data_IF_158172277070
#
_entry.id   IF_158172277070
#
_cell.length_a   1.000
_cell.length_b   1.000
_cell.length_c   1.000
_cell.angle_alpha   90.00
_cell.angle_beta   90.00
_cell.angle_gamma   90.00
#
_symmetry.space_group_name_H-M   'P 1'
#
loop_
_entity.id
_entity.type
_entity.pdbx_description
1 polymer ?
#
# COMPACT_ATOMS: atom_id res chain seq x y z
N UNK A 1 6.00 -17.26 -4.55
CA UNK A 1 6.42 -16.36 -3.73
C UNK A 1 5.96 -16.10 -2.39
N UNK A 2 4.97 -16.70 -1.78
CA UNK A 2 4.45 -16.57 0.14
C UNK A 2 5.33 -17.56 0.52
N UNK A 3 6.35 -18.87 -0.11
CA UNK A 3 7.45 -19.59 0.71
C UNK A 3 9.05 -18.82 0.93
N UNK A 4 8.81 -17.42 0.02
CA UNK A 4 10.33 -16.44 -0.43
C UNK A 4 9.61 -15.64 1.17
N UNK A 5 8.87 -15.44 1.23
CA UNK A 5 8.24 -13.66 1.66
C UNK A 5 8.42 -14.72 3.15
N UNK A 6 8.19 -16.09 3.20
CA UNK A 6 8.10 -16.46 4.99
C UNK A 6 9.44 -17.12 5.20
N UNK A 7 10.48 -17.08 4.38
CA UNK A 7 11.72 -17.48 4.81
C UNK A 7 12.55 -16.52 5.36
N UNK A 8 12.51 -15.29 4.37
CA UNK A 8 12.71 -13.68 4.71
C UNK A 8 12.10 -13.50 5.75
N UNK A 9 10.95 -13.74 6.23
CA UNK A 9 10.55 -13.28 7.80
C UNK A 9 11.37 -14.18 9.05
N UNK A 10 11.04 -15.27 8.58
CA UNK A 10 12.11 -16.23 9.69
C UNK A 10 13.51 -16.05 9.76
N UNK A 11 14.22 -15.78 8.56
CA UNK A 11 15.74 -15.06 8.19
C UNK A 11 16.08 -13.91 8.91
N UNK A 12 15.39 -13.10 8.80
CA UNK A 12 16.11 -11.39 8.91
C UNK A 12 15.85 -10.62 10.29
N UNK A 13 14.28 -11.36 10.58
CA UNK A 13 13.60 -10.64 11.16
C UNK A 13 14.56 -11.16 12.70
N UNK A 14 14.62 -12.20 13.22
CA UNK A 14 15.32 -12.72 13.64
C UNK A 14 16.79 -12.10 14.14
N UNK A 15 17.27 -12.50 12.95
CA UNK A 15 18.84 -12.09 12.65
C UNK A 15 19.48 -10.18 13.12
N UNK A 16 17.96 -9.47 12.69
CA UNK A 16 17.93 -8.38 12.94
C UNK A 16 17.76 -7.81 14.92
N UNK A 17 16.82 -8.54 15.06
CA UNK A 17 16.71 -8.84 16.72
C UNK A 17 18.00 -9.48 17.49
N UNK A 18 18.56 -10.29 17.00
CA UNK A 18 19.73 -10.67 17.45
C UNK A 18 20.93 -9.70 17.59
N UNK A 19 21.13 -9.32 16.71
CA UNK A 19 22.46 -7.76 16.51
C UNK A 19 21.77 -6.91 17.24
N UNK A 20 20.60 -6.52 17.55
CA UNK A 20 20.02 -5.77 18.30
C UNK A 20 20.17 -5.85 19.81
N UNK A 21 19.68 -6.75 20.22
CA UNK A 21 20.15 -7.47 21.45
C UNK A 21 21.60 -7.70 21.91
N UNK A 22 22.62 -7.82 21.20
CA UNK A 22 24.04 -8.25 21.59
C UNK A 22 24.58 -6.67 21.31
N UNK A 23 24.02 -6.17 20.66
CA UNK A 23 24.76 -4.25 20.54
C UNK A 23 24.17 -3.88 22.28
N UNK A 24 22.97 -3.95 22.36
CA UNK A 24 22.47 -3.63 23.49
C UNK A 24 23.37 -3.88 24.36
N UNK A 25 23.70 -5.09 24.98
CA UNK A 25 24.40 -5.89 25.68
C UNK A 25 26.04 -5.02 26.44
N UNK A 26 26.20 -5.11 24.93
CA UNK A 26 27.78 -4.56 24.83
C UNK A 26 27.64 -3.21 25.25
N UNK A 27 26.94 -2.36 24.49
CA UNK A 27 26.59 -1.18 25.07
C UNK A 27 27.05 -0.68 26.57
N UNK A 28 25.64 -2.07 27.29
CA UNK A 28 25.60 -1.67 28.88
C UNK A 28 26.69 -2.39 29.68
N UNK A 29 27.61 -2.98 29.21
CA UNK A 29 28.86 -3.39 29.81
C UNK A 29 29.71 -2.74 29.95
N UNK A 30 30.18 -1.37 29.31
CA UNK A 30 31.13 -0.08 29.02
C UNK A 30 30.97 0.80 29.71
N UNK A 31 29.41 1.25 30.38
CA UNK A 31 29.01 2.36 30.87
C UNK A 31 28.65 2.11 32.50
N UNK A 32 29.69 2.44 33.20
CA UNK A 32 29.28 2.28 34.49
C UNK A 32 29.57 3.74 35.42
N UNK A 33 29.73 4.46 34.83
CA UNK A 33 30.13 5.94 35.63
C UNK A 33 28.65 7.10 35.03
N UNK A 34 28.24 8.00 35.78
CA UNK A 34 27.42 8.52 36.04
C UNK A 34 27.11 9.57 34.86
N UNK A 35 28.41 9.71 34.17
CA UNK A 35 28.61 10.53 33.23
C UNK A 35 28.04 9.88 31.33
N UNK A 36 28.66 8.69 31.90
CA UNK A 36 27.69 7.07 30.69
C UNK A 36 26.58 7.05 30.66
N UNK A 37 25.80 7.21 31.80
CA UNK A 37 24.23 7.69 31.62
C UNK A 37 23.32 8.27 31.07
N UNK A 38 24.22 9.67 31.63
CA UNK A 38 23.31 10.88 31.02
C UNK A 38 23.65 10.34 29.33
N UNK A 39 25.36 10.04 28.84
CA UNK A 39 25.29 10.52 27.61
C UNK A 39 24.63 9.32 26.91
N UNK A 40 24.19 8.44 27.66
CA UNK A 40 23.48 7.56 27.06
C UNK A 40 22.12 7.42 26.70
N UNK A 41 21.89 8.49 27.73
CA UNK A 41 19.89 9.20 27.89
C UNK A 41 20.38 10.07 26.39
N UNK A 42 21.16 11.10 26.57
CA UNK A 42 21.16 11.88 25.35
C UNK A 42 20.95 10.90 24.15
N UNK A 43 21.60 10.23 23.81
CA UNK A 43 21.61 9.23 22.49
C UNK A 43 20.42 8.34 22.46
N UNK A 44 20.09 7.51 23.46
CA UNK A 44 18.48 7.18 23.22
C UNK A 44 17.52 8.32 22.64
N UNK A 45 17.49 9.77 23.22
CA UNK A 45 17.05 10.99 22.73
C UNK A 45 16.79 11.08 21.15
N UNK A 46 18.33 11.10 20.82
CA UNK A 46 18.70 11.32 19.63
C UNK A 46 18.12 10.53 18.80
N UNK A 47 18.30 8.82 18.99
CA UNK A 47 18.08 7.94 17.86
C UNK A 47 16.29 8.40 18.26
N UNK A 48 16.02 8.10 19.19
CA UNK A 48 14.08 8.45 18.97
C UNK A 48 13.49 9.66 18.21
N UNK A 49 13.87 10.53 18.18
CA UNK A 49 13.77 11.58 17.25
C UNK A 49 14.18 11.84 15.90
N UNK A 50 15.27 10.78 15.20
CA UNK A 50 15.39 10.30 14.45
C UNK A 50 14.57 9.37 13.69
N UNK A 51 14.50 8.11 14.32
CA UNK A 51 13.27 6.78 14.38
C UNK A 51 11.65 7.41 13.48
N UNK A 52 11.69 8.69 14.77
CA UNK A 52 10.28 9.33 14.56
C UNK A 52 10.54 9.89 13.06
N UNK A 53 11.31 10.74 12.74
CA UNK A 53 11.83 11.66 11.04
C UNK A 53 11.70 10.51 10.31
N UNK A 54 12.44 9.49 10.60
CA UNK A 54 12.63 8.29 9.45
C UNK A 54 11.34 7.91 9.08
N UNK A 55 10.40 7.47 10.30
CA UNK A 55 9.14 6.49 9.95
C UNK A 55 7.97 8.07 9.23
N UNK A 56 7.99 8.70 9.79
CA UNK A 56 7.23 10.35 8.92
C UNK A 56 7.67 10.56 7.87
N UNK A 57 8.91 10.78 7.56
CA UNK A 57 9.19 10.33 6.25
C UNK A 57 8.95 9.14 5.12
N UNK A 58 9.04 8.27 5.52
CA UNK A 58 8.99 6.62 4.63
C UNK A 58 7.35 6.87 4.54
N UNK A 59 6.87 7.28 5.47
CA UNK A 59 5.61 7.63 5.50
C UNK A 59 4.75 8.39 4.36
N UNK A 60 5.90 9.38 4.30
CA UNK A 60 5.06 10.65 3.39
C UNK A 60 6.13 9.80 1.85
N UNK A 61 6.59 9.55 1.77
CA UNK A 61 6.97 9.14 0.40
C UNK A 61 6.35 8.12 -0.52
N UNK A 62 6.12 7.20 0.60
CA UNK A 62 5.07 6.57 0.27
C UNK A 62 3.57 6.92 0.10
N UNK A 63 3.15 7.94 0.51
CA UNK A 63 1.74 8.66 0.38
C UNK A 63 1.96 9.36 -1.02
N UNK A 64 3.57 9.90 -1.50
CA UNK A 64 3.35 10.77 -2.53
C UNK A 64 2.85 10.06 -3.80
N UNK A 65 3.81 8.59 -3.63
CA UNK A 65 4.06 7.93 -5.00
C UNK A 65 2.59 6.81 -4.94
N UNK A 66 2.03 6.80 -4.08
CA UNK A 66 0.22 5.85 -4.22
C UNK A 66 -0.25 7.18 -5.03
N UNK A 67 -0.44 8.50 -4.12
CA UNK A 67 -0.86 9.80 -4.17
C UNK A 67 -0.71 9.76 -6.39
N UNK A 68 0.33 9.93 -6.87
CA UNK A 68 1.00 9.59 -8.41
C UNK A 68 0.11 8.43 -9.22
N UNK A 69 0.43 7.57 -8.70
CA UNK A 69 -0.11 6.07 -9.12
C UNK A 69 -1.74 6.64 -9.26
N UNK A 70 -2.64 6.87 -8.42
CA UNK A 70 -4.13 7.26 -8.16
C UNK A 70 -4.30 7.90 -9.50
N UNK A 71 -3.79 8.91 -10.05
CA UNK A 71 -3.92 9.78 -10.78
C UNK A 71 -3.82 9.71 -12.71
N UNK A 72 -2.91 8.90 -12.09
CA UNK A 72 -2.75 7.69 -13.20
C UNK A 72 -3.54 7.01 -13.68
N UNK A 73 -3.96 6.40 -12.75
CA UNK A 73 -5.09 5.43 -12.91
C UNK A 73 -6.61 6.03 -13.21
N UNK A 74 -6.67 7.47 -12.67
CA UNK A 74 -8.11 8.21 -12.89
C UNK A 74 -7.54 8.37 -14.28
N UNK A 75 -6.91 9.01 -14.99
CA UNK A 75 -6.82 9.42 -16.56
C UNK A 75 -6.33 8.48 -17.33
N UNK A 76 -6.12 7.26 -17.06
CA UNK A 76 -5.50 6.10 -17.42
C UNK A 76 -6.30 4.63 -16.78
N UNK A 77 -7.42 4.72 -16.63
CA UNK A 77 -7.77 3.11 -15.76
C UNK A 77 -7.34 2.42 -16.44
N UNK A 78 -6.61 0.86 -15.72
CA UNK A 78 -5.80 0.02 -16.11
C UNK A 78 -7.04 -0.96 -16.93
N UNK A 79 -6.84 -1.23 -18.09
CA UNK A 79 -8.45 -2.26 -18.96
C UNK A 79 -7.84 -3.48 -18.16
N UNK A 80 -9.25 -4.42 -17.81
CA UNK A 80 -8.88 -5.42 -17.29
C UNK A 80 -10.68 -6.13 -17.67
N UNK A 81 -10.36 -5.40 -18.97
CA UNK A 81 -11.95 -5.91 -19.43
C UNK A 81 -11.45 -7.16 -20.89
N UNK A 82 -12.17 -8.24 -21.17
CA UNK A 82 -11.47 -8.66 -22.03
C UNK A 82 -12.08 -8.59 -23.38
N UNK A 83 -11.65 -9.05 -24.55
CA UNK A 83 -12.03 -8.80 -25.57
C UNK A 83 -13.45 -9.05 -26.18
N UNK A 84 -14.30 -8.25 -27.49
CA UNK A 84 -15.53 -8.63 -27.34
C UNK A 84 -15.95 -9.97 -28.04
N UNK A 85 -14.70 -10.65 -28.89
CA UNK A 85 -14.49 -12.02 -29.33
C UNK A 85 -14.94 -13.08 -28.14
N UNK A 86 -13.98 -12.95 -27.15
CA UNK A 86 -14.00 -13.81 -25.73
C UNK A 86 -15.24 -12.93 -25.25
N UNK A 87 -15.81 -12.47 -24.80
CA UNK A 87 -17.22 -11.99 -24.38
C UNK A 87 -18.48 -13.04 -24.82
N UNK A 88 -18.18 -12.50 -26.36
CA UNK A 88 -18.90 -13.61 -27.06
C UNK A 88 -19.12 -15.23 -26.97
N UNK A 89 -17.94 -15.53 -26.64
CA UNK A 89 -17.55 -17.03 -26.34
C UNK A 89 -17.67 -17.31 -25.16
N UNK A 90 -17.66 -16.54 -23.59
CA UNK A 90 -17.97 -16.28 -22.99
C UNK A 90 -19.59 -17.12 -22.29
N UNK A 91 -20.01 -17.82 -21.76
CA UNK A 91 -21.25 -18.28 -21.56
C UNK A 91 -22.08 -16.74 -20.99
N UNK A 92 -23.06 -16.56 -21.18
CA UNK A 92 -23.82 -15.26 -21.14
C UNK A 92 -24.50 -15.77 -19.90
N UNK A 93 -24.04 -16.76 -19.55
CA UNK A 93 -25.25 -17.67 -17.68
C UNK A 93 -24.31 -18.25 -16.82
N UNK A 94 -24.41 -17.67 -15.67
CA UNK A 94 -23.58 -18.29 -14.74
C UNK A 94 -24.11 -17.88 -13.24
N UNK A 95 -25.51 -18.28 -13.83
CA UNK A 95 -26.84 -18.50 -12.82
C UNK A 95 -27.70 -19.37 -13.07
N UNK A 96 -27.90 -20.03 -12.60
CA UNK A 96 -29.54 -21.37 -13.04
C UNK A 96 -29.10 -22.36 -14.27
N UNK A 97 -28.36 -23.59 -13.92
CA UNK A 97 -28.70 -24.36 -14.55
C UNK A 97 -30.82 -24.63 -14.61
N UNK A 98 -31.65 -24.54 -15.79
CA UNK A 98 -32.71 -24.69 -15.81
C UNK A 98 -33.08 -26.19 -15.52
N UNK A 99 -34.12 -26.53 -14.35
CA UNK A 99 -34.22 -27.74 -14.15
C UNK A 99 -35.79 -28.41 -15.22
N UNK A 100 -35.61 -27.36 -16.12
CA UNK A 100 -36.43 -27.44 -17.66
C UNK A 100 -35.90 -27.05 -18.67
N UNK A 101 -36.67 -27.96 -19.56
CA UNK A 101 -36.01 -27.54 -21.09
C UNK A 101 -37.28 -26.96 -21.81
N UNK A 102 -36.77 -25.75 -21.21
CA UNK A 102 -37.51 -24.26 -21.31
C UNK A 102 -37.11 -23.86 -22.58
N UNK A 103 -37.38 -23.39 -23.52
CA UNK A 103 -37.35 -22.86 -24.84
C UNK A 103 -36.35 -21.86 -25.78
N UNK A 104 -35.98 -21.92 -26.46
CA UNK A 104 -34.92 -21.95 -27.52
C UNK A 104 -34.81 -20.24 -27.17
N UNK A 105 -33.51 -19.83 -26.24
CA UNK A 105 -33.43 -18.88 -26.12
C UNK A 105 -33.12 -18.12 -26.93
N UNK A 106 -34.00 -17.02 -27.37
CA UNK A 106 -33.57 -15.94 -28.94
C UNK A 106 -32.23 -15.58 -28.38
N UNK A 107 -31.21 -16.18 -29.23
CA UNK A 107 -30.02 -15.74 -29.46
C UNK A 107 -29.93 -13.90 -29.09
N UNK A 108 -29.65 -13.17 -28.57
CA UNK A 108 -29.25 -12.07 -28.38
C UNK A 108 -28.40 -11.17 -29.77
N UNK A 109 -28.84 -10.45 -30.46
CA UNK A 109 -28.88 -9.88 -31.63
C UNK A 109 -26.86 -9.56 -31.78
N UNK A 110 -26.43 -9.39 -32.69
CA UNK A 110 -25.25 -8.75 -32.69
C UNK A 110 -24.89 -7.58 -31.69
N UNK A 111 -25.86 -6.98 -32.24
CA UNK A 111 -25.97 -5.18 -31.65
C UNK A 111 -26.30 -5.24 -29.85
N UNK A 112 -27.28 -6.21 -29.42
CA UNK A 112 -27.56 -5.99 -28.27
C UNK A 112 -26.52 -6.99 -27.21
N UNK A 113 -25.78 -7.82 -28.18
CA UNK A 113 -24.56 -8.36 -27.34
C UNK A 113 -23.34 -7.26 -27.49
N UNK A 114 -23.09 -6.31 -28.14
CA UNK A 114 -22.13 -5.28 -28.21
C UNK A 114 -22.65 -4.52 -27.61
N UNK A 115 -23.78 -4.02 -27.20
CA UNK A 115 -24.25 -2.60 -26.34
C UNK A 115 -23.97 -3.77 -24.79
N UNK A 116 -24.35 -4.74 -24.67
CA UNK A 116 -23.98 -5.30 -23.21
C UNK A 116 -22.51 -5.28 -23.04
N UNK A 117 -21.50 -5.74 -24.10
CA UNK A 117 -20.26 -5.80 -23.82
C UNK A 117 -20.24 -3.83 -23.64
N UNK A 118 -19.98 -3.04 -24.76
CA UNK A 118 -19.73 -2.01 -23.61
C UNK A 118 -20.49 -1.02 -22.68
N UNK A 119 -21.25 -1.62 -21.96
CA UNK A 119 -21.75 -1.66 -20.94
C UNK A 119 -20.50 -1.49 -19.92
N UNK A 120 -21.15 -3.20 -20.02
CA UNK A 120 -19.45 -3.85 -19.17
C UNK A 120 -18.26 -3.14 -19.26
N UNK A 121 -17.75 -3.03 -20.00
CA UNK A 121 -17.02 -2.18 -20.55
C UNK A 121 -16.56 -0.36 -19.44
N UNK A 122 -17.43 -0.01 -20.00
CA UNK A 122 -17.45 1.68 -19.59
C UNK A 122 -18.18 1.18 -17.88
N UNK A 123 -18.85 0.42 -16.95
CA UNK A 123 -18.85 0.01 -15.59
C UNK A 123 -17.36 -0.20 -14.84
N UNK A 124 -16.58 -0.93 -15.73
CA UNK A 124 -15.54 -1.49 -14.99
C UNK A 124 -14.66 -0.64 -15.20
N UNK A 125 -14.21 0.49 -16.40
CA UNK A 125 -14.01 2.10 -16.01
C UNK A 125 -14.55 2.67 -15.38
N UNK A 126 -15.49 2.85 -14.72
CA UNK A 126 -16.23 3.81 -14.11
C UNK A 126 -15.70 3.26 -12.72
N UNK A 127 -15.94 2.13 -12.23
CA UNK A 127 -15.23 1.25 -10.92
C UNK A 127 -13.80 1.39 -10.79
N UNK A 128 -13.26 1.29 -11.71
CA UNK A 128 -11.87 1.43 -11.53
C UNK A 128 -11.61 3.15 -11.38
N UNK A 129 -11.61 3.84 -12.05
CA UNK A 129 -11.52 5.45 -11.47
C UNK A 129 -12.05 6.04 -10.15
N UNK A 130 -13.35 5.39 -9.64
CA UNK A 130 -13.95 5.30 -7.98
C UNK A 130 -12.38 4.61 -6.83
N UNK A 131 -12.32 3.48 -7.42
CA UNK A 131 -11.63 3.05 -6.52
C UNK A 131 -10.07 3.75 -6.54
N UNK A 132 -9.60 4.62 -7.48
CA UNK A 132 -8.67 5.12 -8.29
C UNK A 132 -8.61 6.63 -7.21
N UNK A 133 -9.92 6.93 -7.09
CA UNK A 133 -10.11 8.75 -6.25
C UNK A 133 -10.01 7.86 -5.03
N UNK A 134 -10.11 6.88 -4.77
CA UNK A 134 -10.83 7.02 -3.33
C UNK A 134 -8.86 6.19 -2.72
N UNK A 135 -7.97 5.47 -3.58
CA UNK A 135 -6.67 5.68 -3.09
C UNK A 135 -6.29 7.01 -3.37
N UNK A 136 -6.48 7.69 -4.03
CA UNK A 136 -5.63 9.21 -4.19
C UNK A 136 -6.24 10.03 -2.86
N UNK A 137 -7.56 10.04 -1.97
CA UNK A 137 -7.88 10.67 -0.68
C UNK A 137 -7.06 10.31 0.23
N UNK A 138 -7.06 8.35 0.37
CA UNK A 138 -6.41 7.96 0.74
C UNK A 138 -4.75 8.23 1.19
N UNK A 139 -4.14 8.33 0.25
CA UNK A 139 -3.09 8.48 -0.20
C UNK A 139 -2.47 10.11 0.36
N UNK A 140 -3.67 10.88 0.69
CA UNK A 140 -3.66 12.31 1.03
C UNK A 140 -3.32 11.90 2.51
N UNK A 141 -3.94 11.02 3.29
CA UNK A 141 -4.33 10.82 4.43
C UNK A 141 -2.41 10.38 5.08
N UNK A 142 -2.19 9.68 4.16
CA UNK A 142 -0.49 9.08 4.30
C UNK A 142 0.35 10.31 4.36
N UNK A 143 0.00 11.68 3.70
CA UNK A 143 0.93 12.52 3.42
C UNK A 143 0.63 13.75 4.89
N UNK A 144 -0.76 13.72 5.24
CA UNK A 144 -1.21 14.87 5.52
C UNK A 144 -1.16 14.38 7.41
N UNK A 145 -1.21 13.32 7.75
CA UNK A 145 -0.83 12.79 8.96
C UNK A 145 0.18 13.00 9.79
N UNK A 146 2.04 12.52 8.91
CA UNK A 146 2.87 12.69 9.73
C UNK A 146 3.22 13.78 9.53
N UNK A 147 2.90 15.33 8.50
CA UNK A 147 3.59 15.98 8.39
C UNK A 147 3.30 17.07 9.32
N UNK A 148 2.42 16.99 10.47
CA UNK A 148 2.86 17.59 11.85
C UNK A 148 3.71 17.17 12.99
N UNK A 149 3.78 16.14 12.47
CA UNK A 149 4.89 14.84 13.34
C UNK A 149 6.16 15.78 12.77
N UNK A 150 6.62 15.90 11.82
CA UNK A 150 7.80 16.19 11.14
C UNK A 150 8.27 16.83 11.19
N UNK A 151 7.14 18.15 10.80
CA UNK A 151 7.83 19.43 11.19
C UNK A 151 8.10 19.94 12.67
N UNK A 152 7.29 19.44 13.46
CA UNK A 152 7.55 19.29 15.16
C UNK A 152 9.59 18.99 15.41
N UNK A 153 9.24 17.49 14.87
CA UNK A 153 10.59 16.87 15.66
C UNK A 153 12.02 17.54 14.94
N UNK A 154 11.69 17.75 13.44
CA UNK A 154 12.36 18.70 12.54
C UNK A 154 12.71 19.70 12.89
N UNK A 155 12.01 20.91 14.04
CA UNK A 155 11.95 22.09 14.81
C UNK A 155 13.36 22.35 15.75
N UNK A 156 13.06 20.69 16.26
CA UNK A 156 13.69 20.31 17.39
C UNK A 156 14.93 19.68 17.56
N UNK A 157 15.20 19.14 16.44
CA UNK A 157 16.47 18.97 15.33
C UNK A 157 17.32 20.28 15.16
N UNK A 158 16.45 21.15 14.33
CA UNK A 158 17.10 22.18 14.38
C UNK A 158 17.56 23.48 15.18
N UNK A 159 16.75 23.42 15.95
CA UNK A 159 17.09 24.79 17.36
C UNK A 159 17.69 24.07 18.41
N UNK A 160 18.56 22.75 18.25
CA UNK A 160 19.47 22.09 19.26
C UNK A 160 19.75 20.96 18.22
N UNK A 161 20.67 21.37 18.18
CA UNK A 161 21.71 20.18 16.97
C UNK A 161 22.03 19.51 17.93
N UNK A 162 21.76 18.40 18.11
CA UNK A 162 22.19 17.11 19.18
C UNK A 162 23.44 17.09 18.95
#
# INVERSE_FOLDING_TARGET
MIKIAISILIGIVPLVLFVLIIGSIAGIKKGSSRESLERGNEMIKTIYVYLILFATLMMTIGGTVAAFMAVADIVSPPGSYQSFEQYKMAPQYKGEIPATPAKTEQALSESELKNRYNQMVADEKSMAKERAVNSLIKSFGWIVIPLPIFLYFQSKVHKQPL
#
